data_IF_010397626025
#
_entry.id   IF_010397626025
#
_cell.length_a   1.000
_cell.length_b   1.000
_cell.length_c   1.000
_cell.angle_alpha   90.00
_cell.angle_beta   90.00
_cell.angle_gamma   90.00
#
_symmetry.space_group_name_H-M   'P 1'
#
loop_
_entity.id
_entity.type
_entity.pdbx_description
1 polymer ?
#
# COMPACT_ATOMS: atom_id res chain seq x y z
N UNK A 1 -13.33 8.20 0.69
CA UNK A 1 -14.51 7.27 1.15
C UNK A 1 -15.44 7.24 1.45
N UNK A 2 -16.57 6.49 1.17
CA UNK A 2 -18.14 6.21 1.41
C UNK A 2 -18.53 6.47 3.07
N UNK A 3 -19.40 6.63 3.62
CA UNK A 3 -19.58 6.90 5.17
C UNK A 3 -19.91 5.74 5.48
N UNK A 4 -19.88 4.78 5.15
CA UNK A 4 -20.04 3.05 4.88
C UNK A 4 -19.43 2.10 5.17
N UNK A 5 -18.00 2.48 4.54
CA UNK A 5 -16.62 1.79 4.43
C UNK A 5 -16.52 1.34 5.62
N UNK A 6 -16.22 -0.14 5.92
CA UNK A 6 -16.13 -0.73 7.19
C UNK A 6 -14.54 -0.13 7.88
N UNK A 7 -14.23 -0.36 8.99
CA UNK A 7 -13.33 0.46 9.92
C UNK A 7 -12.20 -0.71 9.83
N UNK A 8 -11.56 -0.54 9.05
CA UNK A 8 -10.31 -1.37 8.45
C UNK A 8 -9.01 -0.92 9.89
N UNK A 9 -8.91 0.35 9.63
CA UNK A 9 -7.80 1.08 10.77
C UNK A 9 -8.49 0.68 11.92
N UNK A 10 -7.38 0.94 13.06
CA UNK A 10 -7.69 1.49 14.11
C UNK A 10 -8.07 2.77 14.27
N UNK A 11 -7.44 4.06 13.35
CA UNK A 11 -7.85 5.11 13.10
C UNK A 11 -8.38 5.30 12.26
N UNK A 12 -9.71 5.96 11.47
CA UNK A 12 -10.94 5.86 11.35
C UNK A 12 -10.32 6.82 9.95
N UNK A 13 -9.13 7.75 10.23
CA UNK A 13 -8.49 8.96 9.28
C UNK A 13 -7.64 8.15 8.18
N UNK A 14 -6.91 7.13 8.67
CA UNK A 14 -6.16 6.10 7.78
C UNK A 14 -7.22 5.22 6.70
N UNK A 15 -8.66 5.00 7.31
CA UNK A 15 -8.92 4.61 6.14
C UNK A 15 -9.21 5.04 4.81
N UNK A 16 -8.99 5.88 4.75
CA UNK A 16 -8.90 6.86 3.27
C UNK A 16 -7.60 6.87 2.80
N UNK A 17 -6.48 6.53 3.07
CA UNK A 17 -5.60 5.80 2.45
C UNK A 17 -5.82 4.73 1.59
N UNK A 18 -6.31 4.11 2.61
CA UNK A 18 -6.70 1.94 2.32
C UNK A 18 -7.89 2.03 1.56
N UNK A 19 -8.69 2.97 1.86
CA UNK A 19 -9.98 3.22 0.14
C UNK A 19 -9.58 3.78 -1.12
N UNK A 20 -8.96 5.07 -1.01
CA UNK A 20 -8.29 5.57 -2.26
C UNK A 20 -7.19 4.29 -2.60
N UNK A 21 -6.35 3.73 -2.35
CA UNK A 21 -5.49 2.43 -3.19
C UNK A 21 -6.50 1.50 -3.77
N UNK A 22 -7.70 0.95 -2.52
CA UNK A 22 -8.40 -0.19 -3.56
C UNK A 22 -9.48 0.53 -4.62
N UNK A 23 -9.89 1.91 -4.45
CA UNK A 23 -10.62 2.52 -5.19
C UNK A 23 -9.58 2.63 -6.96
N UNK A 24 -7.83 3.00 -6.58
CA UNK A 24 -7.09 3.22 -7.67
C UNK A 24 -6.21 1.99 -8.68
N UNK A 25 -7.13 0.73 -8.05
CA UNK A 25 -6.11 -0.27 -8.05
C UNK A 25 -4.86 -0.65 -8.13
N UNK A 26 -4.37 0.37 -7.06
CA UNK A 26 -2.94 0.31 -6.64
C UNK A 26 -2.87 -1.26 -6.40
N UNK A 27 -1.07 -1.54 -6.52
CA UNK A 27 -0.48 -2.35 -6.34
C UNK A 27 0.18 -2.54 -5.15
N UNK A 28 0.48 -1.41 -4.62
CA UNK A 28 1.41 -0.95 -3.35
C UNK A 28 1.03 0.07 -2.74
N UNK A 29 0.92 0.33 -1.46
CA UNK A 29 0.98 1.28 -0.71
C UNK A 29 2.10 1.60 0.16
N UNK A 30 2.92 2.76 -0.07
CA UNK A 30 4.22 3.04 0.63
C UNK A 30 4.08 3.99 2.15
N UNK A 31 4.59 3.99 2.76
CA UNK A 31 4.16 4.63 3.88
C UNK A 31 5.23 4.32 4.94
N UNK A 32 5.46 5.68 5.70
CA UNK A 32 6.42 5.40 6.86
C UNK A 32 5.74 5.85 8.44
N UNK A 33 4.18 5.60 8.11
CA UNK A 33 3.29 5.91 9.14
C UNK A 33 2.93 4.17 10.21
N UNK A 34 2.57 4.82 11.11
CA UNK A 34 3.28 3.65 12.13
C UNK A 34 1.55 2.76 12.27
N UNK A 35 0.80 3.54 12.17
CA UNK A 35 -0.82 3.03 11.99
C UNK A 35 -1.01 2.18 11.24
N UNK A 36 -0.73 3.09 9.90
CA UNK A 36 -0.87 1.83 7.93
C UNK A 36 0.05 0.99 8.09
N UNK A 37 1.25 0.86 8.79
CA UNK A 37 2.10 -0.49 8.60
C UNK A 37 1.74 -1.50 9.80
N UNK A 38 0.93 -1.08 10.51
CA UNK A 38 0.29 -2.37 11.22
C UNK A 38 -0.25 -3.46 10.60
N UNK A 39 -0.70 -2.65 9.25
CA UNK A 39 -2.16 -3.30 8.61
C UNK A 39 -1.51 -4.09 7.47
N UNK A 40 -0.02 -4.36 7.26
CA UNK A 40 1.25 -5.19 6.89
C UNK A 40 0.81 -6.38 6.92
N UNK A 41 0.46 -7.31 6.05
CA UNK A 41 -0.22 -8.83 6.06
C UNK A 41 -1.85 -9.14 6.39
N UNK A 42 -2.42 -7.81 6.83
CA UNK A 42 -3.99 -8.17 6.98
C UNK A 42 -4.82 -7.64 5.96
N UNK A 43 -4.63 -6.33 5.11
CA UNK A 43 -5.28 -5.89 4.08
C UNK A 43 -4.86 -5.90 2.70
N UNK A 44 -5.34 -6.53 1.64
CA UNK A 44 -5.15 -7.21 0.48
C UNK A 44 -4.07 -6.39 -0.36
N UNK A 45 -4.49 -5.08 -0.24
CA UNK A 45 -3.03 -4.71 -1.24
C UNK A 45 -1.53 -4.39 0.38
N UNK A 46 -0.36 -5.06 -0.75
CA UNK A 46 0.84 -4.18 0.50
C UNK A 46 1.11 -3.20 0.67
N UNK A 47 1.82 -3.45 1.93
CA UNK A 47 2.19 -2.16 2.90
C UNK A 47 3.06 -2.19 2.97
N UNK A 48 3.97 -1.22 2.61
CA UNK A 48 5.79 -1.14 3.47
C UNK A 48 6.32 0.21 3.15
N UNK A 49 7.48 0.25 4.06
CA UNK A 49 7.99 1.65 4.20
C UNK A 49 8.52 1.31 2.29
N UNK A 50 8.93 2.79 2.47
CA UNK A 50 10.30 3.03 0.80
C UNK A 50 11.08 2.32 0.80
N UNK A 51 11.42 1.80 1.84
CA UNK A 51 12.71 0.52 1.37
C UNK A 51 12.16 -0.96 0.98
N UNK A 52 10.84 -0.79 1.53
CA UNK A 52 10.27 -2.26 1.16
C UNK A 52 9.82 -2.32 -0.29
N UNK A 53 9.36 -0.95 -0.58
CA UNK A 53 8.80 -1.13 -1.94
C UNK A 53 9.83 -1.38 -3.07
N UNK A 54 10.90 -0.65 -2.56
CA UNK A 54 11.64 -0.47 -3.64
C UNK A 54 12.22 -2.37 -3.96
N UNK A 55 12.65 -3.10 -2.76
CA UNK A 55 13.29 -4.66 -2.68
C UNK A 55 11.78 -5.09 -3.72
N UNK A 56 10.25 -5.12 -2.83
CA UNK A 56 9.24 -5.75 -3.89
C UNK A 56 9.16 -5.36 -4.90
N UNK A 57 10.17 -3.64 -5.89
CA UNK A 57 9.97 -3.34 -7.50
C UNK A 57 10.48 -3.95 -8.17
N UNK A 58 11.74 -4.54 -7.75
CA UNK A 58 12.95 -5.35 -8.27
C UNK A 58 12.26 -6.89 -8.52
N UNK A 59 11.70 -7.11 -8.09
CA UNK A 59 10.93 -8.18 -8.00
C UNK A 59 9.70 -8.50 -8.83
N UNK A 60 8.55 -7.73 -8.50
CA UNK A 60 7.10 -7.53 -9.35
C UNK A 60 7.28 -6.79 -10.81
N UNK A 61 8.61 -5.97 -10.90
CA UNK A 61 9.02 -5.28 -12.16
C UNK A 61 9.95 -5.56 -12.59
N UNK A 62 10.99 -6.24 -12.80
CA UNK A 62 12.23 -6.29 -13.07
C UNK A 62 12.40 -5.58 -14.44
N UNK A 63 13.19 -4.91 -14.21
CA UNK A 63 13.62 -3.75 -15.22
C UNK A 63 15.09 -4.03 -15.95
N UNK A 64 14.13 -4.06 -17.07
CA UNK A 64 15.19 -4.87 -18.70
C UNK A 64 16.45 -4.14 -19.10
N UNK A 65 17.48 -4.83 -18.91
CA UNK A 65 18.93 -3.95 -19.03
C UNK A 65 18.60 -3.30 -19.93
N UNK A 66 19.25 -1.86 -20.33
CA UNK A 66 19.20 -1.05 -21.21
C UNK A 66 19.59 -1.68 -22.79
N UNK A 67 19.32 -1.85 -23.73
CA UNK A 67 19.42 -2.56 -24.89
C UNK A 67 20.37 -1.15 -25.61
N UNK A 68 20.71 -0.14 -25.18
CA UNK A 68 21.79 0.81 -25.34
C UNK A 68 23.63 1.13 -25.11
#
# INVERSE_FOLDING_TARGET
MPKDWPPVSKDRDDDQFLWVALAGDAEYIISDDKHLLKLKGSFIIPIGTPENFFEWVKIAHPMPRPDW
#
